data_IF_799902051360
#
_entry.id   IF_799902051360
#
_cell.length_a   1.000
_cell.length_b   1.000
_cell.length_c   1.000
_cell.angle_alpha   90.00
_cell.angle_beta   90.00
_cell.angle_gamma   90.00
#
_symmetry.space_group_name_H-M   'P 1'
#
loop_
_entity.id
_entity.type
_entity.pdbx_description
1 polymer ?
#
# COMPACT_ATOMS: atom_id res chain seq x y z
N UNK A 1 -28.65 -5.34 -22.70
CA UNK A 1 -28.33 -5.73 -21.25
C UNK A 1 -26.59 -5.67 -21.02
N UNK A 2 -26.02 -4.93 -20.22
CA UNK A 2 -25.08 -5.03 -19.45
C UNK A 2 -24.03 -6.28 -19.48
N UNK A 3 -22.89 -6.35 -20.25
CA UNK A 3 -21.66 -6.69 -19.32
C UNK A 3 -20.70 -5.81 -19.57
N UNK A 4 -20.55 -4.93 -18.76
CA UNK A 4 -18.68 -4.64 -18.21
C UNK A 4 -18.06 -5.53 -18.13
N UNK A 5 -17.29 -6.01 -18.77
CA UNK A 5 -16.26 -6.16 -18.62
C UNK A 5 -14.45 -5.39 -18.28
N UNK A 6 -14.53 -4.80 -16.87
CA UNK A 6 -13.69 -4.43 -16.20
C UNK A 6 -13.05 -5.13 -15.71
N UNK A 7 -12.10 -5.61 -16.95
CA UNK A 7 -10.48 -6.39 -16.58
C UNK A 7 -9.82 -5.85 -16.23
N UNK A 8 -9.71 -4.86 -15.70
CA UNK A 8 -8.07 -4.10 -15.43
C UNK A 8 -7.11 -4.90 -14.22
N UNK A 9 -7.01 -5.67 -16.09
CA UNK A 9 -5.37 -6.36 -15.70
C UNK A 9 -4.11 -5.70 -15.64
N UNK A 10 -3.94 -4.95 -14.81
CA UNK A 10 -1.99 -4.39 -14.48
C UNK A 10 -1.18 -5.36 -14.56
N UNK A 11 -0.51 -5.79 -15.66
CA UNK A 11 0.57 -6.45 -15.79
C UNK A 11 1.30 -5.52 -15.35
N UNK A 12 2.53 -5.41 -14.18
CA UNK A 12 3.71 -4.76 -14.43
C UNK A 12 4.88 -5.15 -15.19
N UNK A 13 3.83 -4.92 -16.43
CA UNK A 13 5.71 -5.44 -17.67
C UNK A 13 5.66 -3.86 -18.24
N UNK A 14 6.67 -3.84 -17.85
CA UNK A 14 7.71 -2.24 -18.19
C UNK A 14 6.86 -1.06 -18.02
N UNK A 15 7.84 -0.24 -17.45
CA UNK A 15 7.75 1.60 -16.90
C UNK A 15 6.47 1.93 -15.76
N UNK A 16 7.09 3.14 -15.47
CA UNK A 16 6.65 3.64 -14.10
C UNK A 16 5.02 3.85 -14.20
N UNK A 17 4.34 3.53 -13.65
CA UNK A 17 2.66 3.79 -13.25
C UNK A 17 2.78 4.78 -12.23
N UNK A 18 1.80 5.04 -12.44
CA UNK A 18 0.81 5.93 -10.62
C UNK A 18 -0.75 4.96 -10.79
N UNK A 19 -0.16 4.37 -9.11
CA UNK A 19 -1.72 3.31 -8.61
C UNK A 19 -2.61 4.87 -7.61
N UNK A 20 -3.74 5.18 -8.01
CA UNK A 20 -4.48 5.54 -7.07
C UNK A 20 -5.37 4.63 -6.23
N UNK A 21 -5.09 5.24 -5.02
CA UNK A 21 -5.50 4.56 -3.73
C UNK A 21 -6.61 5.71 -3.22
N UNK A 22 -7.81 5.48 -2.39
CA UNK A 22 -8.67 6.66 -2.23
C UNK A 22 -8.22 6.82 -0.73
N UNK A 23 -8.35 7.67 -0.22
CA UNK A 23 -7.82 7.97 1.26
C UNK A 23 -8.57 6.80 2.58
N UNK A 24 -9.88 6.18 2.12
CA UNK A 24 -10.60 5.58 3.19
C UNK A 24 -9.54 3.83 2.15
N UNK A 25 -9.25 3.35 1.16
CA UNK A 25 -8.38 2.11 1.03
C UNK A 25 -7.29 2.67 2.06
N UNK A 26 -6.30 3.64 1.36
CA UNK A 26 -5.51 4.13 2.28
C UNK A 26 -5.29 3.79 4.05
N UNK A 27 -6.23 4.26 4.64
CA UNK A 27 -6.43 3.91 5.55
C UNK A 27 -6.56 2.50 5.97
N UNK A 28 -7.08 1.57 5.08
CA UNK A 28 -6.73 0.27 5.53
C UNK A 28 -5.30 -0.07 5.25
N UNK A 29 -5.16 0.02 4.57
CA UNK A 29 -3.19 -0.04 4.39
C UNK A 29 -2.50 0.24 5.83
N UNK A 30 -2.95 1.60 6.17
CA UNK A 30 -1.88 2.25 6.99
C UNK A 30 -2.80 1.21 8.35
N UNK A 31 -3.75 1.36 8.35
CA UNK A 31 -4.30 0.51 9.80
C UNK A 31 -3.50 -1.14 10.22
N UNK A 32 -3.21 -2.15 9.24
CA UNK A 32 -2.23 -2.85 8.57
C UNK A 32 -0.73 -3.14 9.10
N UNK A 33 -0.48 -2.14 8.46
CA UNK A 33 1.02 -1.53 8.73
C UNK A 33 1.48 -1.02 10.05
N UNK A 34 0.31 -0.74 10.93
CA UNK A 34 0.64 -0.47 12.34
C UNK A 34 0.80 -1.36 12.77
N UNK A 35 0.62 -2.68 12.63
CA UNK A 35 0.60 -4.01 13.10
C UNK A 35 2.32 -4.40 13.00
N UNK A 36 3.39 -3.91 11.84
CA UNK A 36 4.17 -4.10 11.76
C UNK A 36 5.65 -4.57 12.70
N UNK A 37 5.44 -3.59 13.71
CA UNK A 37 6.17 -3.36 14.87
C UNK A 37 5.93 -4.74 15.78
N UNK A 38 4.71 -4.92 15.46
CA UNK A 38 4.55 -6.06 16.81
C UNK A 38 4.34 -7.52 15.86
N UNK A 39 4.89 -7.55 14.43
CA UNK A 39 5.62 -8.65 13.50
C UNK A 39 6.71 -9.10 13.86
N UNK A 40 7.08 -10.70 14.71
CA UNK A 40 8.49 -10.73 14.86
C UNK A 40 9.26 -10.42 13.92
N UNK A 41 10.58 -10.22 13.79
CA UNK A 41 12.12 -9.97 12.94
C UNK A 41 11.89 -11.42 11.77
N UNK A 42 11.96 -12.62 12.23
CA UNK A 42 11.94 -13.75 11.65
C UNK A 42 10.80 -13.89 10.49
N UNK A 43 9.78 -13.48 10.60
CA UNK A 43 8.73 -13.41 9.97
C UNK A 43 9.32 -12.25 8.95
N UNK A 44 9.43 -11.02 9.25
CA UNK A 44 9.86 -9.86 8.49
C UNK A 44 10.96 -10.88 7.68
N UNK A 45 11.98 -11.38 8.19
CA UNK A 45 12.83 -11.95 7.32
C UNK A 45 13.08 -12.46 6.11
N UNK A 46 11.92 -13.94 6.60
CA UNK A 46 11.15 -14.78 5.72
C UNK A 46 10.47 -13.90 4.71
N UNK A 47 9.99 -12.55 4.28
CA UNK A 47 9.83 -12.00 3.51
C UNK A 47 10.72 -11.02 2.62
N UNK A 48 12.51 -11.65 2.85
CA UNK A 48 13.33 -10.98 2.43
C UNK A 48 13.32 -9.18 2.52
N UNK A 49 12.34 -9.38 3.61
CA UNK A 49 12.89 -7.87 4.28
C UNK A 49 13.99 -7.55 5.84
N UNK A 50 13.95 -6.48 6.15
CA UNK A 50 14.33 -5.90 7.07
C UNK A 50 13.54 -5.08 8.04
N UNK A 51 13.94 -5.25 9.20
CA UNK A 51 13.42 -4.30 10.52
C UNK A 51 13.07 -2.86 9.84
N UNK A 52 14.17 -2.12 9.45
CA UNK A 52 14.44 -0.64 8.66
C UNK A 52 13.26 -0.80 7.57
N UNK A 53 13.19 -1.88 6.58
CA UNK A 53 12.35 -1.59 5.45
C UNK A 53 11.02 -1.35 5.88
N UNK A 54 10.60 -2.17 7.39
CA UNK A 54 9.47 -1.94 7.57
C UNK A 54 8.69 -0.67 8.27
N UNK A 55 10.06 -0.66 9.59
CA UNK A 55 10.07 0.72 9.64
C UNK A 55 10.62 2.18 8.72
N UNK A 56 10.96 2.07 7.75
CA UNK A 56 10.38 3.23 7.11
C UNK A 56 9.28 3.03 6.21
N UNK A 57 8.71 2.00 5.94
CA UNK A 57 7.47 1.82 5.19
C UNK A 57 6.46 2.35 6.22
N UNK A 58 6.55 2.33 7.32
CA UNK A 58 5.49 2.55 8.16
C UNK A 58 5.52 4.15 8.21
N UNK A 59 7.24 4.56 8.49
CA UNK A 59 7.20 6.32 7.99
C UNK A 59 6.39 6.69 7.26
N UNK A 60 6.74 6.80 6.24
CA UNK A 60 6.06 6.95 4.86
C UNK A 60 4.88 7.30 4.69
N UNK A 61 4.14 5.80 5.49
CA UNK A 61 2.71 6.00 5.39
C UNK A 61 2.24 7.19 6.71
N UNK A 62 2.89 6.99 7.83
CA UNK A 62 2.24 8.13 9.02
C UNK A 62 2.65 9.08 8.33
N UNK A 63 3.80 9.46 7.41
CA UNK A 63 3.94 11.49 7.04
C UNK A 63 2.90 10.99 6.09
N UNK A 64 2.24 10.36 5.06
CA UNK A 64 1.19 10.52 4.02
C UNK A 64 -0.50 11.13 4.92
N UNK A 65 -0.29 9.96 5.88
CA UNK A 65 -1.61 10.05 6.57
C UNK A 65 -1.84 11.01 7.21
N UNK A 66 -1.14 11.60 7.79
CA UNK A 66 -0.57 12.85 8.54
C UNK A 66 -0.70 14.59 7.42
N UNK A 67 -0.95 14.27 6.09
CA UNK A 67 -1.06 14.77 5.35
C UNK A 67 -2.55 15.05 4.28
N UNK A 68 -2.89 13.90 4.84
CA UNK A 68 -4.72 13.71 4.48
C UNK A 68 -5.75 14.50 5.14
N UNK A 69 -6.08 15.87 4.01
CA UNK A 69 -7.37 16.17 4.80
C UNK A 69 -8.44 15.85 4.57
N UNK A 70 -9.54 16.89 4.63
CA UNK A 70 -10.92 16.97 3.56
C UNK A 70 -10.60 17.08 2.21
N UNK A 71 -9.77 18.44 1.58
CA UNK A 71 -9.87 18.23 0.28
C UNK A 71 -9.14 17.28 -0.30
N UNK A 72 -8.17 16.25 0.00
CA UNK A 72 -7.75 15.25 -0.22
C UNK A 72 -8.28 14.24 -1.11
N UNK A 73 -8.55 14.52 -2.32
CA UNK A 73 -9.36 13.62 -3.45
C UNK A 73 -8.90 11.59 -3.24
N UNK A 74 -7.29 11.90 -3.21
CA UNK A 74 -6.54 10.39 -3.77
C UNK A 74 -5.30 10.36 -2.94
N UNK A 75 -4.75 9.28 -2.72
CA UNK A 75 -3.01 8.79 -2.60
C UNK A 75 -2.59 8.27 -3.71
N UNK A 76 -1.43 9.03 -4.37
CA UNK A 76 -0.95 8.32 -5.66
C UNK A 76 0.16 7.68 -5.42
N UNK A 77 0.49 6.18 -5.38
CA UNK A 77 1.75 5.90 -5.22
C UNK A 77 2.15 5.58 -6.81
N UNK A 78 3.17 6.66 -6.55
CA UNK A 78 4.22 6.47 -7.55
C UNK A 78 5.22 6.00 -8.23
N UNK A 79 5.31 4.75 -8.90
CA UNK A 79 6.12 3.71 -9.47
C UNK A 79 7.77 4.83 -10.47
N UNK A 80 8.41 4.77 -9.57
CA UNK A 80 9.64 5.38 -10.65
C UNK A 80 10.76 4.16 -11.26
N UNK A 81 10.32 3.89 -12.18
CA UNK A 81 11.17 2.77 -12.84
C UNK A 81 12.93 4.46 -12.68
N UNK A 82 14.22 3.67 -12.67
CA UNK A 82 15.28 4.58 -13.05
C UNK A 82 15.28 5.54 -14.15
N UNK A 83 14.11 5.53 -14.90
CA UNK A 83 14.51 6.79 -16.02
C UNK A 83 13.09 7.61 -16.18
N UNK A 84 13.25 9.38 -15.70
CA UNK A 84 12.33 9.97 -16.31
C UNK A 84 11.48 10.17 -14.94
N UNK A 85 11.58 11.37 -14.64
CA UNK A 85 11.30 12.08 -13.63
C UNK A 85 10.30 13.28 -14.43
N UNK A 86 9.33 12.56 -15.16
CA UNK A 86 8.32 13.72 -15.61
C UNK A 86 7.55 14.31 -14.43
N UNK A 87 7.09 15.50 -14.49
CA UNK A 87 6.09 16.36 -13.45
C UNK A 87 5.12 15.71 -13.89
N UNK A 88 3.89 14.96 -12.84
CA UNK A 88 2.48 15.21 -12.95
C UNK A 88 2.34 16.74 -12.78
N UNK A 89 1.85 17.07 -14.13
CA UNK A 89 1.19 18.43 -13.84
C UNK A 89 -0.23 17.88 -12.87
N UNK A 90 -1.04 18.51 -11.90
CA UNK A 90 -2.34 18.54 -11.50
C UNK A 90 -3.04 17.37 -11.34
N UNK A 91 -2.69 17.39 -9.76
CA UNK A 91 -3.89 17.13 -8.73
C UNK A 91 -3.38 17.94 -7.44
N UNK A 92 -4.04 18.99 -7.32
CA UNK A 92 -4.14 19.75 -6.33
C UNK A 92 -4.55 19.41 -4.87
N UNK A 93 -4.89 18.61 -4.81
CA UNK A 93 -5.90 17.50 -3.98
C UNK A 93 -5.56 16.37 -4.07
N UNK A 94 -4.19 15.61 -4.23
CA UNK A 94 -3.73 14.26 -4.38
C UNK A 94 -2.17 14.24 -3.71
N UNK A 95 -1.87 13.46 -2.55
CA UNK A 95 -0.58 13.25 -2.21
C UNK A 95 0.03 12.73 -2.78
N UNK A 96 1.37 12.68 -2.96
CA UNK A 96 2.23 11.93 -3.80
C UNK A 96 3.13 11.06 -2.95
N UNK A 97 3.16 9.48 -2.93
CA UNK A 97 4.38 8.44 -2.62
C UNK A 97 4.79 8.10 -3.61
N UNK A 98 5.90 8.49 -3.45
CA UNK A 98 7.33 8.01 -4.59
C UNK A 98 8.43 6.38 -4.44
N UNK A 99 8.14 5.78 -5.24
CA UNK A 99 8.67 4.21 -4.38
C UNK A 99 9.32 3.66 -6.08
N UNK A 100 10.74 2.91 -5.60
CA UNK A 100 10.55 1.90 -6.32
C UNK A 100 9.67 0.98 -6.10
N UNK A 101 9.94 -0.11 -7.64
CA UNK A 101 8.85 -1.29 -7.79
C UNK A 101 9.28 -2.20 -6.70
N UNK A 102 10.49 -2.20 -5.92
CA UNK A 102 10.89 -3.53 -5.31
C UNK A 102 10.39 -2.76 -4.00
N UNK A 103 10.45 -1.55 -3.59
CA UNK A 103 10.28 -1.15 -2.76
C UNK A 103 8.66 -1.32 -2.26
N UNK A 104 7.78 -1.05 -3.47
CA UNK A 104 6.21 -1.78 -3.31
C UNK A 104 6.19 -3.14 -3.35
N UNK A 105 6.89 -4.31 -3.82
CA UNK A 105 6.88 -5.74 -3.61
C UNK A 105 7.10 -5.91 -1.94
N UNK A 106 8.32 -5.34 -1.37
CA UNK A 106 8.33 -5.04 0.05
C UNK A 106 7.59 -4.89 0.78
N UNK A 107 6.50 -4.01 0.69
CA UNK A 107 5.35 -3.27 1.80
C UNK A 107 4.51 -4.50 1.41
N UNK A 108 4.23 -4.90 0.15
CA UNK A 108 3.22 -6.00 -0.04
C UNK A 108 3.32 -7.15 0.70
N UNK A 109 4.91 -8.11 0.70
CA UNK A 109 4.78 -9.17 1.33
C UNK A 109 4.92 -8.97 2.50
N UNK A 110 5.34 -7.31 3.30
CA UNK A 110 5.46 -7.40 4.82
C UNK A 110 3.99 -6.98 5.25
N UNK A 111 2.67 -6.48 4.46
CA UNK A 111 1.34 -6.48 4.88
C UNK A 111 0.96 -7.91 4.79
N UNK A 112 1.01 -8.61 4.02
CA UNK A 112 0.82 -9.85 3.44
C UNK A 112 1.02 -10.98 5.27
N UNK A 113 2.32 -10.81 5.00
CA UNK A 113 3.06 -11.38 6.36
C UNK A 113 2.30 -10.69 7.79
N UNK A 114 1.91 -9.44 7.84
CA UNK A 114 1.40 -8.91 9.24
C UNK A 114 -0.41 -9.34 8.99
N UNK A 115 -1.36 -9.93 7.99
CA UNK A 115 -2.24 -10.35 7.91
C UNK A 115 -1.79 -11.75 8.53
N UNK A 116 -0.86 -12.58 8.01
CA UNK A 116 -1.15 -14.04 8.43
C UNK A 116 -0.75 -14.35 9.53
N UNK A 117 -0.10 -13.41 10.00
CA UNK A 117 0.38 -13.50 11.41
C UNK A 117 -0.86 -13.26 12.42
N UNK A 118 -1.23 -12.65 12.27
CA UNK A 118 -2.43 -11.92 13.08
C UNK A 118 -3.61 -13.24 13.00
N UNK A 119 -3.74 -13.53 11.84
CA UNK A 119 -5.01 -14.08 11.65
C UNK A 119 -6.53 -13.46 11.33
N UNK A 120 -7.52 -13.97 10.94
CA UNK A 120 -8.97 -13.17 10.56
C UNK A 120 -9.36 -12.81 11.54
N UNK A 121 -9.78 -13.23 12.72
CA UNK A 121 -10.20 -12.52 14.57
C UNK A 121 -9.40 -11.01 14.69
N UNK A 122 -7.83 -11.80 15.12
CA UNK A 122 -7.38 -10.54 15.56
C UNK A 122 -6.96 -9.24 14.54
N UNK A 123 -6.99 -9.73 12.93
CA UNK A 123 -6.26 -8.53 12.31
C UNK A 123 -8.62 -7.48 12.22
N UNK A 124 -8.98 -8.01 12.33
CA UNK A 124 -10.62 -7.58 12.64
C UNK A 124 -10.76 -6.89 13.70
N UNK A 125 -9.67 -6.99 14.72
CA UNK A 125 -10.10 -6.57 16.26
C UNK A 125 -9.01 -5.48 16.57
N UNK A 126 -8.12 -5.70 15.32
CA UNK A 126 -6.84 -4.46 15.53
C UNK A 126 -7.14 -3.51 14.46
N UNK A 127 -7.91 -4.16 13.50
CA UNK A 127 -7.70 -2.99 12.04
C UNK A 127 -8.80 -2.32 12.10
N UNK A 128 -10.32 -3.43 12.83
CA UNK A 128 -11.31 -3.03 12.21
C UNK A 128 -11.83 -3.08 11.17
N UNK A 129 -11.29 -3.56 10.14
CA UNK A 129 -11.12 -4.35 8.90
C UNK A 129 -11.57 -5.66 9.00
N UNK A 130 -12.24 -6.23 7.95
CA UNK A 130 -12.22 -7.61 7.56
C UNK A 130 -10.85 -7.91 6.92
N UNK A 131 -11.08 -9.61 6.82
CA UNK A 131 -9.47 -10.34 5.79
C UNK A 131 -9.95 -9.81 4.64
N UNK A 132 -11.35 -10.10 3.71
CA UNK A 132 -11.97 -9.89 2.68
C UNK A 132 -11.58 -8.21 2.08
N UNK A 133 -11.78 -7.39 2.90
CA UNK A 133 -11.75 -6.11 2.91
C UNK A 133 -10.41 -5.56 2.83
N UNK A 134 -9.34 -6.10 3.72
CA UNK A 134 -7.72 -6.26 3.87
C UNK A 134 -6.87 -6.67 2.23
N UNK A 135 -7.58 -7.76 2.18
CA UNK A 135 -7.39 -8.73 0.84
C UNK A 135 -7.63 -7.60 -0.38
N UNK A 136 -8.87 -7.23 -0.41
CA UNK A 136 -8.85 -6.11 -1.77
C UNK A 136 -8.03 -5.15 -1.99
N UNK A 137 -7.62 -4.76 -0.79
CA UNK A 137 -6.54 -3.06 -0.71
C UNK A 137 -5.31 -4.02 -0.79
N UNK A 138 -4.59 -4.85 -0.72
CA UNK A 138 -3.67 -5.78 -0.82
C UNK A 138 -3.23 -6.23 -2.07
N UNK A 139 -4.44 -6.48 -2.94
CA UNK A 139 -4.31 -6.88 -4.55
C UNK A 139 -4.31 -5.80 -5.22
N UNK A 140 -4.99 -4.62 -4.62
CA UNK A 140 -4.44 -3.21 -5.44
C UNK A 140 -3.24 -2.46 -5.08
N UNK A 141 -2.64 -3.27 -4.80
CA UNK A 141 -0.87 -2.88 -4.42
C UNK A 141 -0.09 -3.52 -5.49
N UNK A 142 -1.19 -4.45 -6.47
CA UNK A 142 -0.55 -5.16 -7.75
C UNK A 142 -1.53 -5.38 -9.11
#
# INVERSE_FOLDING_TARGET
MTNSSDSTNWRVDEFGGILEISPERFAIVFQVAKELPNISDRVIHSQGCTRADADDFLRILRLTRGEIDQATANVRLRVISESREQPLLNAESAIEIVAAPEDIMKWRRMLEAACASLGPDELFLRSGYREEEVREVLDFLM
#
